data_IF_996712306213
#
_entry.id   IF_996712306213
#
_cell.length_a   1.000
_cell.length_b   1.000
_cell.length_c   1.000
_cell.angle_alpha   90.00
_cell.angle_beta   90.00
_cell.angle_gamma   90.00
#
_symmetry.space_group_name_H-M   'P 1'
#
loop_
_entity.id
_entity.type
_entity.pdbx_description
1 polymer ?
#
# COMPACT_ATOMS: atom_id res chain seq x y z
N UNK A 1 20.53 -23.71 17.80
CA UNK A 1 21.34 -23.66 19.18
C UNK A 1 19.79 -23.16 19.75
N UNK A 2 19.76 -23.14 20.78
CA UNK A 2 18.01 -22.38 21.81
C UNK A 2 19.74 -21.44 22.51
N UNK A 3 19.55 -20.26 22.94
CA UNK A 3 19.79 -19.48 23.18
C UNK A 3 18.48 -18.62 23.93
N UNK A 4 18.69 -18.27 25.00
CA UNK A 4 17.45 -17.47 26.16
C UNK A 4 18.03 -16.48 27.32
N UNK A 5 17.60 -15.19 27.34
CA UNK A 5 17.83 -14.13 27.79
C UNK A 5 17.68 -14.38 29.15
N UNK A 6 17.44 -13.22 30.05
CA UNK A 6 16.96 -12.67 31.37
C UNK A 6 15.65 -11.93 31.18
N UNK A 7 15.42 -11.22 32.63
CA UNK A 7 14.16 -10.25 32.56
C UNK A 7 14.79 -9.18 32.20
N UNK A 8 15.56 -8.76 31.77
CA UNK A 8 16.41 -7.60 31.82
C UNK A 8 17.03 -7.32 29.87
N UNK A 9 17.86 -5.82 29.80
CA UNK A 9 17.99 -5.79 28.69
C UNK A 9 19.12 -6.86 28.59
N UNK A 10 19.14 -7.60 27.60
CA UNK A 10 20.31 -8.79 27.51
C UNK A 10 20.44 -8.30 25.53
N UNK A 11 22.43 -8.97 25.34
CA UNK A 11 22.56 -8.75 24.35
C UNK A 11 22.80 -10.23 23.40
N UNK A 12 22.23 -10.98 22.73
CA UNK A 12 22.20 -12.22 22.19
C UNK A 12 22.60 -12.01 20.75
N UNK A 13 23.72 -13.50 20.81
CA UNK A 13 24.47 -13.52 19.33
C UNK A 13 24.45 -15.22 18.93
N UNK A 14 23.79 -15.33 18.25
CA UNK A 14 23.41 -16.57 17.28
C UNK A 14 24.92 -16.72 16.84
N UNK A 15 24.98 -18.17 15.82
CA UNK A 15 26.23 -18.75 15.51
C UNK A 15 25.81 -18.97 13.66
N UNK A 16 26.19 -19.69 13.25
CA UNK A 16 26.11 -19.93 11.91
C UNK A 16 26.09 -21.44 11.33
N UNK A 17 24.83 -21.55 12.36
CA UNK A 17 23.86 -22.67 12.19
C UNK A 17 22.01 -22.28 13.07
N UNK A 18 21.40 -22.95 12.40
CA UNK A 18 19.76 -22.32 12.68
C UNK A 18 19.43 -22.30 14.17
N UNK A 19 19.41 -21.02 14.70
CA UNK A 19 18.89 -20.50 16.28
C UNK A 19 17.99 -20.54 16.55
N UNK A 20 17.24 -20.66 17.75
CA UNK A 20 16.01 -19.81 18.32
C UNK A 20 16.73 -19.06 19.41
N UNK A 21 16.87 -17.79 19.18
CA UNK A 21 16.47 -17.00 20.37
C UNK A 21 15.67 -16.30 20.78
N UNK A 22 15.29 -16.31 22.09
CA UNK A 22 14.28 -15.73 22.76
C UNK A 22 14.56 -14.17 24.07
N UNK A 23 14.37 -13.13 23.79
CA UNK A 23 14.81 -12.07 24.40
C UNK A 23 13.98 -11.93 25.57
N UNK A 24 12.67 -12.01 25.77
CA UNK A 24 11.81 -12.36 27.07
C UNK A 24 10.91 -11.12 27.42
N UNK A 25 12.29 -10.48 28.68
CA UNK A 25 11.54 -8.84 29.10
C UNK A 25 12.75 -8.15 29.05
N UNK A 26 12.69 -6.66 28.60
CA UNK A 26 13.27 -5.73 28.78
C UNK A 26 13.69 -5.87 27.28
N UNK A 27 14.67 -4.53 26.84
CA UNK A 27 15.31 -3.99 25.87
C UNK A 27 16.18 -4.43 25.04
N UNK A 28 15.83 -5.87 24.69
CA UNK A 28 17.06 -7.13 24.01
C UNK A 28 17.84 -6.41 22.40
N UNK A 29 18.48 -6.73 22.71
CA UNK A 29 19.43 -6.77 21.34
C UNK A 29 19.69 -7.82 20.85
N UNK A 30 19.28 -8.67 19.62
CA UNK A 30 19.08 -10.19 19.65
C UNK A 30 19.96 -10.04 17.85
N UNK A 31 21.18 -11.14 17.63
CA UNK A 31 21.39 -11.10 16.73
C UNK A 31 21.35 -12.50 15.73
N UNK A 32 20.65 -12.75 14.76
CA UNK A 32 20.54 -14.44 14.22
C UNK A 32 22.00 -14.98 14.18
N UNK A 33 22.73 -14.70 12.99
CA UNK A 33 24.24 -14.89 12.52
C UNK A 33 23.77 -15.77 11.34
N UNK A 34 24.56 -16.36 11.11
CA UNK A 34 23.84 -17.47 10.04
C UNK A 34 23.68 -18.52 10.31
N UNK A 35 21.96 -19.22 9.04
CA UNK A 35 21.56 -20.09 8.85
C UNK A 35 20.29 -19.93 9.22
N UNK A 36 19.13 -20.55 9.07
CA UNK A 36 17.80 -19.76 9.08
C UNK A 36 17.13 -20.01 10.41
N UNK A 37 17.46 -18.89 10.88
CA UNK A 37 16.88 -18.71 12.64
C UNK A 37 15.70 -18.23 12.53
N UNK A 38 15.29 -18.34 14.03
CA UNK A 38 13.78 -17.90 14.71
C UNK A 38 13.96 -17.18 15.78
N UNK A 39 14.10 -15.63 15.90
CA UNK A 39 14.04 -14.65 16.66
C UNK A 39 12.56 -13.99 17.43
N UNK A 40 12.47 -13.77 18.69
CA UNK A 40 11.83 -13.55 19.72
C UNK A 40 11.83 -12.71 20.19
N UNK A 41 11.84 -11.60 20.32
CA UNK A 41 11.70 -10.16 21.41
C UNK A 41 11.14 -10.06 22.52
N UNK A 42 9.40 -10.63 22.52
CA UNK A 42 9.10 -10.78 23.04
C UNK A 42 8.41 -9.60 23.78
N UNK A 43 8.97 -9.19 24.95
CA UNK A 43 8.76 -7.63 25.86
C UNK A 43 9.38 -6.38 26.09
N UNK A 44 9.23 -5.31 25.87
CA UNK A 44 10.29 -4.36 25.65
C UNK A 44 10.37 -3.72 24.66
N UNK A 45 11.17 -2.83 24.50
CA UNK A 45 12.13 -1.78 22.67
C UNK A 45 12.93 -3.39 22.29
N UNK A 46 12.60 -3.79 21.62
CA UNK A 46 13.88 -4.98 21.27
C UNK A 46 14.27 -4.56 19.75
N UNK A 47 15.32 -4.72 19.49
CA UNK A 47 16.28 -4.36 18.21
C UNK A 47 16.63 -5.98 17.41
N UNK A 48 15.90 -6.11 17.05
CA UNK A 48 16.22 -7.81 16.34
C UNK A 48 16.99 -7.33 15.06
N UNK A 49 17.82 -8.15 14.54
CA UNK A 49 18.61 -8.94 13.31
C UNK A 49 19.15 -10.39 13.44
N UNK A 50 18.37 -10.54 11.82
CA UNK A 50 17.98 -12.08 11.55
C UNK A 50 19.80 -12.39 10.70
N UNK A 51 20.18 -10.76 10.03
CA UNK A 51 21.52 -11.19 9.23
C UNK A 51 21.66 -12.54 7.99
N UNK A 52 21.97 -13.50 8.08
CA UNK A 52 21.79 -14.69 6.91
C UNK A 52 21.69 -15.57 6.90
N UNK A 53 20.17 -15.64 5.94
CA UNK A 53 19.55 -17.17 5.68
C UNK A 53 17.97 -16.59 5.99
N UNK A 54 17.31 -17.72 5.84
CA UNK A 54 15.63 -17.68 6.19
C UNK A 54 15.28 -17.47 7.26
N UNK A 55 15.48 -16.56 7.85
CA UNK A 55 15.11 -15.94 9.23
C UNK A 55 13.21 -15.92 9.41
N UNK A 56 12.69 -16.28 10.39
CA UNK A 56 11.60 -15.83 11.32
C UNK A 56 11.98 -15.09 12.66
N UNK A 57 11.39 -13.58 12.46
CA UNK A 57 11.83 -12.48 13.28
C UNK A 57 10.15 -12.12 14.06
N UNK A 58 10.04 -12.21 15.24
CA UNK A 58 8.89 -11.67 15.82
C UNK A 58 9.16 -10.51 17.02
N UNK A 59 9.15 -9.08 17.05
CA UNK A 59 9.05 -8.06 18.12
C UNK A 59 8.70 -8.69 19.36
N UNK A 60 7.22 -8.62 19.27
CA UNK A 60 6.53 -8.96 20.42
C UNK A 60 5.64 -7.74 20.58
N UNK A 61 5.52 -7.09 22.03
CA UNK A 61 5.67 -5.74 22.64
C UNK A 61 6.51 -5.00 22.87
N UNK A 62 5.87 -3.83 22.49
CA UNK A 62 6.60 -2.75 22.55
C UNK A 62 7.24 -2.25 21.06
N UNK A 63 7.81 -1.05 21.30
CA UNK A 63 8.33 -0.75 19.92
C UNK A 63 9.87 -1.27 19.26
N UNK A 64 9.32 -2.12 18.64
CA UNK A 64 10.65 -2.80 18.17
C UNK A 64 11.25 -2.34 17.02
N UNK A 65 12.26 -2.58 16.37
CA UNK A 65 13.32 -2.08 15.64
C UNK A 65 13.92 -3.84 14.85
N UNK A 66 12.93 -4.26 14.22
CA UNK A 66 13.61 -5.54 13.23
C UNK A 66 14.57 -5.18 11.94
N UNK A 67 15.60 -5.54 11.50
CA UNK A 67 16.53 -5.49 10.05
C UNK A 67 16.55 -7.32 10.32
N UNK A 68 15.75 -7.49 9.32
CA UNK A 68 15.20 -8.66 8.59
C UNK A 68 17.30 -9.39 8.19
N UNK A 69 17.68 -7.54 7.22
CA UNK A 69 18.92 -7.97 6.55
C UNK A 69 19.77 -6.40 7.29
N UNK A 70 20.89 -6.49 7.67
CA UNK A 70 21.77 -5.58 7.57
C UNK A 70 22.57 -5.13 6.44
N UNK A 71 22.90 -4.23 6.18
CA UNK A 71 24.06 -3.38 5.67
C UNK A 71 24.67 -2.40 6.62
N UNK A 72 23.68 -1.56 7.32
CA UNK A 72 23.77 -0.43 7.99
C UNK A 72 24.65 -0.60 9.27
N UNK A 73 24.67 -1.62 9.99
CA UNK A 73 24.97 -2.21 11.29
C UNK A 73 26.59 -3.07 10.73
N UNK A 74 27.45 -2.09 10.52
CA UNK A 74 28.61 -2.17 9.96
C UNK A 74 29.67 -3.88 10.52
N UNK A 75 28.76 -4.04 10.86
CA UNK A 75 29.80 -5.32 11.46
C UNK A 75 29.43 -6.61 10.40
N UNK A 76 28.50 -7.27 9.93
CA UNK A 76 29.06 -8.87 9.55
C UNK A 76 28.16 -9.10 7.92
N UNK A 77 27.38 -7.87 7.51
CA UNK A 77 26.36 -8.95 6.59
C UNK A 77 26.38 -8.50 5.07
N UNK A 78 26.84 -9.48 4.13
CA UNK A 78 26.74 -9.64 3.12
C UNK A 78 25.41 -10.16 2.20
N UNK A 79 24.43 -9.12 1.69
CA UNK A 79 23.03 -9.61 1.23
C UNK A 79 23.06 -10.89 0.37
N UNK A 80 21.95 -11.42 0.75
CA UNK A 80 21.74 -12.61 -0.21
C UNK A 80 20.32 -12.33 -0.25
N UNK A 81 19.75 -12.86 -1.41
CA UNK A 81 18.48 -12.68 -2.14
C UNK A 81 17.35 -13.67 -1.15
N UNK A 82 17.50 -14.33 -0.45
CA UNK A 82 16.35 -15.16 0.31
C UNK A 82 15.63 -14.44 1.09
N UNK A 83 14.15 -15.27 0.68
CA UNK A 83 13.12 -14.72 1.18
C UNK A 83 12.88 -14.30 2.86
N UNK A 84 12.21 -13.78 3.58
CA UNK A 84 11.69 -13.81 5.33
C UNK A 84 10.71 -13.32 5.62
N UNK A 85 10.80 -13.85 7.23
CA UNK A 85 9.22 -13.50 7.17
C UNK A 85 9.19 -12.77 8.99
N UNK A 86 8.85 -11.28 9.13
CA UNK A 86 8.80 -10.83 10.00
C UNK A 86 7.80 -10.39 10.62
N UNK A 87 7.32 -9.85 12.03
CA UNK A 87 6.41 -9.53 12.26
C UNK A 87 6.84 -8.68 13.53
N UNK A 88 6.02 -7.16 13.31
CA UNK A 88 6.13 -6.22 14.47
C UNK A 88 5.29 -6.39 15.83
N UNK A 89 4.35 -7.24 15.25
CA UNK A 89 3.03 -7.44 16.59
C UNK A 89 2.52 -6.55 17.40
N UNK A 90 2.88 -6.01 18.26
CA UNK A 90 2.34 -5.03 19.14
C UNK A 90 3.24 -3.51 19.94
N UNK A 91 2.57 -2.39 19.31
CA UNK A 91 3.66 -1.42 19.58
C UNK A 91 3.78 -0.73 18.03
N UNK A 92 4.67 0.40 17.57
CA UNK A 92 5.29 1.30 17.12
C UNK A 92 6.17 0.94 15.93
N UNK A 93 6.39 0.08 15.11
CA UNK A 93 7.44 -1.25 14.97
C UNK A 93 7.94 -0.08 13.49
N UNK A 94 9.63 -0.50 13.52
CA UNK A 94 10.34 -0.43 12.45
C UNK A 94 10.62 -1.61 11.85
N UNK A 95 10.36 -1.82 10.88
CA UNK A 95 10.73 -3.47 10.10
C UNK A 95 11.42 -2.96 8.68
N UNK A 96 12.50 -3.39 8.23
CA UNK A 96 13.55 -2.96 7.53
C UNK A 96 13.98 -4.73 6.68
N UNK A 97 13.19 -4.77 5.32
CA UNK A 97 13.16 -5.92 4.79
C UNK A 97 14.67 -6.02 4.25
N UNK A 98 15.12 -6.92 2.84
CA UNK A 98 16.38 -6.93 2.69
C UNK A 98 15.99 -7.04 1.19
N UNK A 99 17.19 -7.69 0.40
CA UNK A 99 17.11 -8.19 -1.21
C UNK A 99 15.95 -9.66 -1.62
N UNK A 100 15.59 -10.53 -0.87
CA UNK A 100 14.84 -11.17 -1.38
C UNK A 100 13.66 -10.82 -1.02
N UNK A 101 12.81 -11.57 -2.01
CA UNK A 101 11.43 -11.25 -1.40
C UNK A 101 10.54 -11.75 -0.34
N UNK A 102 10.51 -10.49 0.83
CA UNK A 102 10.15 -10.68 2.13
C UNK A 102 8.39 -11.16 2.24
N UNK A 103 7.97 -11.33 3.46
CA UNK A 103 6.84 -11.43 4.15
C UNK A 103 6.82 -10.54 5.65
N UNK A 104 6.39 -9.24 5.36
CA UNK A 104 6.56 -8.31 6.33
C UNK A 104 5.12 -7.89 7.07
N UNK A 105 4.57 -8.38 8.47
CA UNK A 105 3.48 -7.99 9.36
C UNK A 105 3.89 -7.00 10.07
N UNK A 106 2.96 -5.71 9.88
CA UNK A 106 3.57 -4.63 11.44
C UNK A 106 2.49 -4.87 12.44
N UNK A 107 1.48 -5.45 11.96
CA UNK A 107 0.13 -6.05 12.88
C UNK A 107 -0.61 -4.00 13.79
N UNK A 108 -0.08 -4.14 15.53
CA UNK A 108 -0.81 -3.51 15.83
C UNK A 108 -0.37 -2.02 16.08
N UNK A 109 0.40 -1.03 15.79
CA UNK A 109 0.44 0.35 16.13
C UNK A 109 0.36 1.25 15.01
N UNK A 110 1.58 2.07 14.69
CA UNK A 110 1.98 3.13 13.87
C UNK A 110 3.09 2.38 13.66
N UNK A 111 2.97 1.76 12.10
CA UNK A 111 4.31 0.69 11.83
C UNK A 111 5.36 1.52 11.26
N UNK A 112 6.27 1.20 10.55
CA UNK A 112 7.11 1.94 9.43
C UNK A 112 7.94 0.67 9.25
N UNK A 113 7.59 0.30 7.65
CA UNK A 113 7.60 -1.01 7.35
C UNK A 113 8.54 -0.32 5.37
N UNK A 114 9.84 -1.42 5.83
CA UNK A 114 10.52 -0.99 4.08
C UNK A 114 10.88 -2.08 3.47
N UNK A 115 10.12 -2.79 2.78
CA UNK A 115 10.39 -4.05 1.96
C UNK A 115 12.22 -4.23 1.11
N UNK A 116 12.99 -3.02 0.96
CA UNK A 116 13.95 -2.62 0.28
C UNK A 116 14.02 -3.56 -1.25
N UNK A 117 14.43 -4.53 -1.46
CA UNK A 117 14.15 -4.95 -2.83
C UNK A 117 13.79 -6.45 -3.16
N UNK A 118 13.12 -6.88 -4.13
CA UNK A 118 12.79 -8.31 -4.13
C UNK A 118 10.94 -7.72 -4.18
N UNK A 119 10.44 -9.01 -4.18
CA UNK A 119 8.92 -9.10 -4.85
C UNK A 119 8.10 -9.55 -3.43
N UNK A 120 8.18 -8.25 -2.84
CA UNK A 120 7.22 -8.54 -1.41
C UNK A 120 5.83 -8.78 -0.97
N UNK A 121 5.71 -8.76 -0.01
CA UNK A 121 4.30 -8.91 0.67
C UNK A 121 4.28 -8.29 2.18
N UNK A 122 3.63 -6.72 1.83
CA UNK A 122 3.61 -5.43 2.93
C UNK A 122 2.30 -5.61 3.61
N UNK A 123 2.45 -5.61 4.75
CA UNK A 123 1.28 -5.86 5.43
C UNK A 123 1.20 -4.32 6.91
N UNK A 124 0.57 -3.19 6.71
CA UNK A 124 0.31 -2.80 7.75
C UNK A 124 -0.31 -3.07 9.25
N UNK A 125 -1.40 -3.54 8.89
CA UNK A 125 -2.42 -4.06 10.07
C UNK A 125 -3.28 -3.11 10.66
N UNK A 126 -3.25 -2.85 11.77
CA UNK A 126 -3.97 -1.96 12.50
C UNK A 126 -3.18 -0.61 13.21
N UNK A 127 -3.30 0.93 12.92
CA UNK A 127 -2.91 1.70 13.02
C UNK A 127 -2.37 2.87 11.76
N UNK A 128 -1.87 4.05 12.00
CA UNK A 128 -1.40 4.90 10.66
C UNK A 128 -0.02 4.47 10.18
N UNK A 129 -0.02 3.49 9.33
CA UNK A 129 1.26 2.82 8.84
C UNK A 129 1.91 3.69 7.69
N UNK A 130 3.46 3.60 7.46
CA UNK A 130 4.27 4.03 6.76
C UNK A 130 4.92 3.02 5.72
N UNK A 131 4.51 2.93 4.66
CA UNK A 131 4.96 1.29 4.11
C UNK A 131 5.72 2.08 2.51
N UNK A 132 6.76 1.22 2.28
CA UNK A 132 7.59 1.23 1.29
C UNK A 132 7.60 0.05 0.93
N UNK A 133 7.54 -0.07 -0.79
CA UNK A 133 8.27 -1.12 -1.59
C UNK A 133 9.75 -1.01 -2.07
N UNK A 134 9.88 -0.15 -2.09
CA UNK A 134 11.49 0.69 -3.10
C UNK A 134 11.40 0.02 -4.38
N UNK A 135 11.52 -1.66 -4.56
CA UNK A 135 12.55 -2.30 -5.79
C UNK A 135 11.22 -3.63 -5.66
N UNK A 136 11.66 -3.74 -7.12
CA UNK A 136 10.41 -5.29 -6.90
C UNK A 136 9.05 -4.98 -7.24
N UNK A 137 8.07 -5.65 -7.67
CA UNK A 137 6.88 -6.22 -7.64
C UNK A 137 6.15 -6.45 -6.76
N UNK A 138 5.86 -5.51 -5.50
CA UNK A 138 5.44 -5.43 -4.29
C UNK A 138 3.76 -5.84 -4.01
N UNK A 139 3.41 -6.21 -3.40
CA UNK A 139 2.29 -6.06 -2.64
C UNK A 139 2.04 -5.33 -1.02
N UNK A 140 1.64 -4.45 -1.65
CA UNK A 140 1.36 -3.39 -0.29
C UNK A 140 0.05 -3.10 0.51
N UNK A 141 -0.64 -3.63 1.30
CA UNK A 141 -1.53 -3.55 2.22
C UNK A 141 -1.14 -2.35 3.08
N UNK A 142 -2.26 -1.14 3.55
CA UNK A 142 -2.04 -0.30 4.78
C UNK A 142 -3.19 -0.87 5.87
N UNK A 143 -4.68 -1.51 5.93
CA UNK A 143 -4.90 -1.88 6.88
C UNK A 143 -6.42 -1.08 7.41
N UNK A 144 -6.36 -0.71 8.60
CA UNK A 144 -7.56 -0.07 9.10
C UNK A 144 -6.10 1.26 10.02
N UNK A 145 -6.52 2.60 9.43
CA UNK A 145 -5.84 3.69 9.78
C UNK A 145 -5.72 4.29 8.53
N UNK A 146 -5.04 5.69 8.94
CA UNK A 146 -4.54 6.77 7.66
C UNK A 146 -3.23 6.40 6.81
N UNK A 147 -3.46 5.42 6.03
CA UNK A 147 -1.77 4.97 5.43
C UNK A 147 -1.28 5.62 4.40
N UNK A 148 -0.10 5.57 4.78
CA UNK A 148 1.03 6.15 3.66
C UNK A 148 1.53 4.91 2.70
N UNK A 149 1.08 5.10 1.92
CA UNK A 149 2.02 3.82 0.96
C UNK A 149 2.45 4.15 -0.44
N UNK A 150 3.79 3.04 -0.55
CA UNK A 150 5.06 4.28 -1.58
C UNK A 150 5.65 2.89 -2.35
N UNK A 151 4.98 2.29 -3.27
CA UNK A 151 5.25 0.93 -4.39
C UNK A 151 6.75 1.49 -4.65
N UNK A 152 7.21 2.34 -4.91
CA UNK A 152 8.49 2.51 -5.60
C UNK A 152 8.72 1.93 -7.21
N UNK A 153 9.79 1.28 -7.55
CA UNK A 153 10.12 0.59 -8.67
C UNK A 153 9.63 -0.57 -8.93
N UNK A 154 8.61 -0.68 -9.79
CA UNK A 154 8.00 -2.45 -9.97
C UNK A 154 6.84 -2.02 -10.50
N UNK A 155 6.49 -3.17 -10.69
CA UNK A 155 4.70 -3.49 -11.10
C UNK A 155 3.66 -3.95 -9.51
N UNK A 156 4.11 -3.01 -9.04
CA UNK A 156 2.98 -2.71 -7.60
C UNK A 156 1.48 -3.39 -7.67
N UNK A 157 0.98 -3.94 -6.56
CA UNK A 157 0.01 -3.97 -6.31
C UNK A 157 -0.40 -3.15 -4.67
N UNK A 158 -1.13 -2.44 -4.80
CA UNK A 158 -1.18 -1.61 -3.38
C UNK A 158 -2.79 -1.29 -3.10
N UNK A 159 -3.50 -1.47 -1.87
CA UNK A 159 -4.51 -1.56 -1.10
C UNK A 159 -4.43 -0.42 0.24
N UNK A 160 -4.94 0.79 0.36
CA UNK A 160 -5.10 1.51 1.50
C UNK A 160 -5.80 0.51 2.90
N UNK A 161 -7.14 0.50 2.17
CA UNK A 161 -7.93 -0.39 3.08
C UNK A 161 -9.30 0.51 3.56
N UNK A 162 -8.83 0.52 4.91
CA UNK A 162 -9.90 1.70 5.49
C UNK A 162 -9.60 3.19 6.26
N UNK A 163 -10.23 4.04 6.30
CA UNK A 163 -10.30 5.38 6.61
C UNK A 163 -9.13 6.23 5.45
N UNK A 164 -8.68 7.53 5.85
CA UNK A 164 -8.09 8.25 4.54
C UNK A 164 -6.99 7.86 3.99
N UNK A 165 -6.67 6.88 3.56
CA UNK A 165 -5.17 6.30 2.77
C UNK A 165 -4.57 7.61 1.83
N UNK A 166 -2.84 7.55 1.43
CA UNK A 166 -2.11 8.03 0.83
C UNK A 166 -1.33 6.90 -0.19
N UNK A 167 -1.70 6.89 -1.34
CA UNK A 167 -0.67 6.00 -2.05
C UNK A 167 -0.24 6.14 -3.33
N UNK A 168 1.16 6.28 -3.39
CA UNK A 168 1.81 6.20 -4.62
C UNK A 168 2.58 5.31 -5.22
N UNK A 169 2.01 4.82 -6.57
CA UNK A 169 2.90 3.87 -7.58
C UNK A 169 4.05 4.09 -7.25
N UNK A 170 4.80 4.89 -8.15
CA UNK A 170 6.01 5.14 -8.87
C UNK A 170 6.33 5.09 -9.98
N UNK A 171 7.13 4.10 -9.91
CA UNK A 171 7.44 3.88 -11.86
C UNK A 171 7.17 2.36 -12.30
N UNK A 172 6.56 2.33 -13.31
CA UNK A 172 6.21 1.25 -13.85
C UNK A 172 4.41 1.13 -13.70
N UNK A 173 4.31 0.54 -14.57
CA UNK A 173 2.83 -0.30 -14.27
C UNK A 173 1.97 -0.61 -13.00
N UNK A 174 1.66 0.41 -12.24
CA UNK A 174 0.76 -0.15 -10.36
C UNK A 174 -0.85 -0.59 -10.43
N UNK A 175 -1.25 -0.52 -9.39
CA UNK A 175 -2.61 -0.76 -9.06
C UNK A 175 -2.54 -0.47 -8.01
N UNK A 176 -3.35 0.38 -7.86
CA UNK A 176 -3.91 0.98 -6.95
C UNK A 176 -5.37 0.80 -6.06
N UNK A 177 -5.85 0.15 -4.98
CA UNK A 177 -6.87 0.62 -4.33
C UNK A 177 -7.26 1.52 -3.27
N UNK A 178 -7.82 2.28 -3.53
CA UNK A 178 -8.23 3.27 -1.80
C UNK A 178 -8.53 2.21 -0.89
N UNK A 179 -9.83 2.41 -0.75
CA UNK A 179 -11.08 1.24 -0.28
C UNK A 179 -11.93 2.27 0.65
N UNK A 180 -12.14 2.05 1.69
CA UNK A 180 -12.91 2.74 2.27
C UNK A 180 -12.61 3.97 2.52
N UNK A 181 -13.04 5.38 2.90
CA UNK A 181 -12.35 6.91 2.90
C UNK A 181 -11.56 7.51 2.22
N UNK A 182 -11.56 8.80 2.65
CA UNK A 182 -11.06 9.90 1.36
C UNK A 182 -9.48 9.48 1.04
N UNK A 183 -9.60 8.78 -0.11
CA UNK A 183 -8.32 8.40 -0.57
C UNK A 183 -7.58 9.43 -1.64
N UNK A 184 -6.14 9.44 -1.40
CA UNK A 184 -5.09 9.92 -2.35
C UNK A 184 -4.60 9.24 -2.69
N UNK A 185 -5.02 8.96 -4.45
CA UNK A 185 -4.36 7.90 -5.29
C UNK A 185 -3.35 8.75 -6.54
N UNK A 186 -2.05 8.59 -6.39
CA UNK A 186 -1.01 9.05 -7.23
C UNK A 186 -0.43 8.02 -8.18
N UNK A 187 -0.78 7.26 -9.22
CA UNK A 187 0.48 6.53 -10.25
C UNK A 187 1.70 6.60 -10.94
N UNK A 188 1.79 8.30 -9.99
CA UNK A 188 3.22 8.79 -11.12
C UNK A 188 3.61 8.62 -12.30
N UNK A 189 3.78 7.46 -12.59
CA UNK A 189 4.13 6.97 -14.45
C UNK A 189 4.28 5.66 -14.42
N UNK A 190 3.89 5.53 -16.04
CA UNK A 190 3.82 4.31 -17.13
C UNK A 190 2.03 4.28 -16.67
N UNK A 191 1.59 2.89 -17.43
CA UNK A 191 -0.05 3.07 -17.35
C UNK A 191 -0.35 2.60 -16.11
N UNK A 192 -1.06 3.67 -15.32
CA UNK A 192 -1.81 2.91 -14.13
C UNK A 192 -2.88 2.39 -13.52
N UNK A 193 -3.82 1.93 -12.78
CA UNK A 193 -4.67 1.15 -12.38
C UNK A 193 -5.68 1.95 -11.24
N UNK A 194 -6.20 3.04 -11.58
CA UNK A 194 -6.43 3.44 -10.07
C UNK A 194 -8.12 3.34 -9.44
N UNK A 195 -8.32 2.35 -8.41
CA UNK A 195 -9.76 1.89 -8.02
C UNK A 195 -9.81 2.32 -6.34
N UNK A 196 -11.20 3.04 -6.89
CA UNK A 196 -11.82 3.50 -4.94
C UNK A 196 -12.72 2.73 -4.43
N UNK A 197 -12.28 0.91 -4.73
CA UNK A 197 -13.28 0.47 -4.83
C UNK A 197 -13.20 0.35 -2.78
N UNK A 198 -15.19 0.01 -2.72
CA UNK A 198 -15.06 -0.71 -1.31
C UNK A 198 -15.85 0.27 -0.26
N UNK A 199 -16.34 1.42 -1.00
CA UNK A 199 -17.23 2.75 0.22
C UNK A 199 -18.71 1.68 -0.11
N UNK A 200 -18.40 1.31 1.36
CA UNK A 200 -19.67 0.64 1.95
C UNK A 200 -20.37 1.28 2.22
N UNK A 201 -21.37 1.88 1.03
CA UNK A 201 -22.18 3.27 1.88
C UNK A 201 -22.57 3.85 3.29
N UNK A 202 -21.65 4.52 3.92
CA UNK A 202 -21.39 4.52 5.33
C UNK A 202 -22.39 5.81 5.13
N UNK A 203 -24.00 5.90 5.69
CA UNK A 203 -24.80 6.97 5.44
C UNK A 203 -24.47 8.66 5.30
N UNK A 204 -23.21 8.50 5.88
CA UNK A 204 -22.89 9.73 6.64
C UNK A 204 -21.69 10.59 6.23
N UNK A 205 -20.56 10.15 5.28
CA UNK A 205 -19.51 10.50 4.78
C UNK A 205 -19.75 10.95 3.57
N UNK A 206 -19.01 12.37 3.26
CA UNK A 206 -19.36 13.28 1.88
C UNK A 206 -17.85 12.05 1.42
N UNK A 207 -17.73 11.29 1.17
CA UNK A 207 -16.51 10.49 1.05
C UNK A 207 -16.01 10.98 -0.45
N UNK A 208 -14.06 11.39 -0.32
CA UNK A 208 -14.20 12.39 -1.78
C UNK A 208 -12.10 11.34 -1.77
N UNK A 209 -12.43 10.64 -3.06
CA UNK A 209 -10.97 10.28 -3.48
C UNK A 209 -10.56 11.39 -4.59
N UNK A 210 -9.06 11.49 -4.28
CA UNK A 210 -8.11 12.28 -5.52
C UNK A 210 -7.28 11.44 -6.17
N UNK A 211 -7.42 11.22 -7.03
CA UNK A 211 -7.11 10.88 -8.47
C UNK A 211 -6.19 11.25 -8.96
N UNK A 212 -4.86 10.83 -9.30
CA UNK A 212 -3.99 11.31 -10.19
C UNK A 212 -3.40 10.19 -10.86
N UNK A 213 -3.32 10.12 -12.24
CA UNK A 213 -2.87 9.05 -12.90
C UNK A 213 -1.70 9.26 -13.39
N UNK A 214 -1.20 10.23 -13.55
CA UNK A 214 0.61 10.48 -13.75
C UNK A 214 1.04 10.94 -15.45
N UNK A 215 1.61 9.66 -15.56
CA UNK A 215 2.39 10.27 -16.79
C UNK A 215 2.15 8.63 -17.83
N UNK A 216 0.85 8.29 -18.11
CA UNK A 216 0.78 6.91 -19.47
C UNK A 216 -0.10 7.84 -19.91
N UNK A 217 -0.85 6.11 -19.36
CA UNK A 217 -2.61 5.62 -20.12
C UNK A 217 -3.25 5.12 -19.09
N UNK A 218 -4.02 5.82 -18.32
CA UNK A 218 -4.13 5.78 -16.93
C UNK A 218 -5.83 5.18 -17.17
N UNK A 219 -5.90 4.09 -16.17
CA UNK A 219 -7.24 3.49 -15.94
C UNK A 219 -7.99 4.01 -14.91
N UNK A 220 -8.91 4.78 -14.68
CA UNK A 220 -9.81 5.11 -13.37
C UNK A 220 -10.99 4.12 -13.50
N UNK A 221 -11.09 3.30 -12.38
CA UNK A 221 -12.13 2.44 -12.06
C UNK A 221 -13.25 2.55 -11.18
N UNK A 222 -14.53 3.41 -11.37
CA UNK A 222 -15.26 3.94 -10.32
C UNK A 222 -16.27 2.28 -10.84
N UNK A 223 -16.24 1.84 -9.44
CA UNK A 223 -16.80 0.25 -9.31
C UNK A 223 -16.12 -1.05 -9.38
N UNK A 224 -16.55 -2.12 -8.84
CA UNK A 224 -16.33 -3.26 -9.61
C UNK A 224 -17.88 -3.96 -9.87
N UNK A 225 -17.38 -5.25 -10.94
CA UNK A 225 -18.71 -5.69 -11.87
C UNK A 225 -20.19 -6.18 -11.25
N UNK A 226 -20.08 -5.86 -9.59
CA UNK A 226 -21.27 -6.00 -8.85
C UNK A 226 -21.63 -5.15 -8.05
N UNK A 227 -20.98 -3.81 -7.94
CA UNK A 227 -21.26 -2.85 -7.43
C UNK A 227 -20.63 -1.43 -7.96
N UNK A 228 -21.78 -0.40 -7.65
CA UNK A 228 -21.32 0.91 -8.28
C UNK A 228 -21.17 1.74 -6.87
N UNK A 229 -19.84 2.65 -6.98
CA UNK A 229 -20.15 2.90 -5.64
C UNK A 229 -19.79 4.71 -5.75
N UNK A 230 -20.06 5.29 -6.84
CA UNK A 230 -20.37 6.67 -7.01
C UNK A 230 -22.10 6.53 -7.45
N UNK A 231 -22.70 6.56 -6.86
CA UNK A 231 -24.40 7.04 -6.53
C UNK A 231 -25.15 8.28 -6.73
N UNK A 232 -25.82 9.18 -7.49
CA UNK A 232 -26.39 10.21 -7.05
C UNK A 232 -27.72 10.51 -6.40
N UNK A 233 -27.61 9.70 -4.81
CA UNK A 233 -28.52 10.09 -3.81
C UNK A 233 -27.84 9.51 -2.44
N UNK A 234 -28.62 10.68 -1.49
CA UNK A 234 -27.83 10.25 -0.24
C UNK A 234 -26.55 10.43 0.71
N UNK A 235 -25.82 9.81 -0.29
CA UNK A 235 -24.46 9.35 0.05
C UNK A 235 -23.34 9.39 -0.59
N UNK A 236 -23.83 9.92 -1.53
CA UNK A 236 -22.76 10.32 -3.18
C UNK A 236 -20.91 10.28 -2.47
N UNK A 237 -20.71 9.23 -2.27
CA UNK A 237 -19.20 9.32 -3.47
C UNK A 237 -18.78 10.19 -4.45
N UNK A 238 -17.75 10.72 -4.26
CA UNK A 238 -17.02 11.54 -5.30
C UNK A 238 -15.62 11.49 -5.51
N UNK A 239 -15.16 10.41 -6.88
CA UNK A 239 -14.03 10.99 -7.22
C UNK A 239 -13.81 12.42 -8.09
N UNK A 240 -12.30 12.99 -7.90
CA UNK A 240 -11.86 13.53 -8.30
C UNK A 240 -10.20 12.97 -8.72
N UNK A 241 -10.55 13.10 -10.55
CA UNK A 241 -9.13 12.99 -11.31
C UNK A 241 -9.09 14.70 -11.23
N UNK A 242 -7.36 14.78 -11.25
CA UNK A 242 -6.95 15.39 -11.37
C UNK A 242 -6.39 16.33 -12.71
N UNK A 243 -6.00 14.88 -13.45
CA UNK A 243 -4.96 15.28 -14.62
C UNK A 243 -5.00 14.10 -15.79
N UNK A 244 -6.50 14.15 -15.98
CA UNK A 244 -7.11 13.58 -17.18
C UNK A 244 -6.93 13.95 -18.28
N UNK A 245 -6.33 12.66 -19.23
CA UNK A 245 -5.95 13.10 -20.42
C UNK A 245 -6.57 12.29 -21.75
N UNK A 246 -6.64 12.50 -23.01
CA UNK A 246 -6.83 11.56 -24.01
C UNK A 246 -6.44 10.43 -23.86
N UNK A 247 -5.10 10.08 -23.22
CA UNK A 247 -4.64 8.78 -23.47
C UNK A 247 -5.61 7.87 -22.50
N UNK A 248 -5.86 8.47 -21.90
CA UNK A 248 -6.37 7.58 -20.35
C UNK A 248 -8.19 7.27 -20.45
N UNK A 249 -8.56 6.41 -19.46
CA UNK A 249 -9.96 5.73 -19.88
C UNK A 249 -10.24 5.69 -18.46
N UNK A 250 -12.08 6.12 -18.50
CA UNK A 250 -12.41 5.88 -17.38
C UNK A 250 -13.35 4.44 -17.38
N UNK A 251 -13.18 3.58 -16.41
CA UNK A 251 -14.40 2.24 -16.24
C UNK A 251 -15.18 2.75 -15.56
N UNK A 252 -16.43 2.23 -16.22
CA UNK A 252 -17.84 2.31 -14.99
C UNK A 252 -18.15 1.10 -14.96
N UNK A 253 -18.98 0.16 -13.78
CA UNK A 253 -19.33 -0.84 -13.54
C UNK A 253 -20.92 -0.57 -13.48
N UNK A 254 -21.49 -1.51 -13.81
CA UNK A 254 -23.00 -0.25 -13.22
C UNK A 254 -23.30 0.02 -15.01
N UNK A 255 -25.17 0.31 -14.92
CA UNK A 255 -25.29 1.72 -15.30
C UNK A 255 -25.38 2.91 -15.52
N UNK A 256 -24.91 3.38 -17.16
CA UNK A 256 -24.81 4.93 -17.29
C UNK A 256 -25.48 5.47 -16.43
N UNK A 257 -26.98 5.25 -15.95
CA UNK A 257 -27.57 6.21 -15.11
C UNK A 257 -27.31 5.85 -13.62
N UNK A 258 -26.34 5.57 -13.22
CA UNK A 258 -26.06 5.33 -11.45
C UNK A 258 -25.13 6.35 -11.47
N UNK A 259 -24.49 6.89 -12.32
CA UNK A 259 -23.18 8.28 -12.57
C UNK A 259 -23.84 9.36 -12.55
N UNK A 260 -23.02 10.57 -11.35
CA UNK A 260 -23.00 11.65 -11.85
C UNK A 260 -21.88 12.30 -12.26
N UNK A 261 -21.51 13.07 -13.50
CA UNK A 261 -20.20 13.45 -13.66
C UNK A 261 -20.37 14.99 -13.65
N UNK A 262 -19.55 15.76 -12.72
CA UNK A 262 -19.86 17.45 -12.55
C UNK A 262 -18.56 18.16 -12.58
N UNK A 263 -18.26 19.27 -12.82
CA UNK A 263 -17.31 20.36 -12.56
C UNK A 263 -17.90 21.29 -12.32
N UNK A 264 -16.69 22.09 -11.13
CA UNK A 264 -16.69 23.10 -10.66
C UNK A 264 -15.65 24.52 -11.53
N UNK A 265 -16.28 25.61 -12.07
CA UNK A 265 -15.49 26.78 -12.31
C UNK A 265 -15.73 27.18 -14.01
N UNK A 266 -16.00 28.19 -14.14
CA UNK A 266 -16.94 28.75 -15.33
C UNK A 266 -16.05 28.27 -16.72
N UNK A 267 -16.88 28.14 -17.58
CA UNK A 267 -16.97 27.72 -19.20
C UNK A 267 -16.52 26.27 -19.82
N UNK A 268 -17.54 25.13 -19.19
CA UNK A 268 -17.14 23.84 -20.44
C UNK A 268 -18.68 23.08 -19.63
N UNK A 269 -19.66 22.11 -20.21
CA UNK A 269 -20.25 21.53 -20.00
C UNK A 269 -20.56 20.24 -20.70
N UNK A 270 -20.80 19.14 -20.50
CA UNK A 270 -22.13 18.01 -21.08
C UNK A 270 -23.06 17.45 -19.94
N UNK A 271 -24.05 16.28 -20.28
CA UNK A 271 -24.70 15.68 -19.52
C UNK A 271 -24.89 14.14 -19.26
N UNK A 272 -25.83 13.18 -18.90
CA UNK A 272 -26.39 11.91 -19.61
C UNK A 272 -27.91 11.35 -19.13
N UNK A 273 -27.88 10.70 -20.28
CA UNK A 273 -29.42 9.92 -19.95
C UNK A 273 -30.50 10.51 -21.59
N UNK A 274 -31.32 9.13 -21.54
CA UNK A 274 -32.19 8.84 -23.13
C UNK A 274 -32.51 10.15 -24.24
N UNK A 275 -33.52 9.05 -24.88
CA UNK A 275 -33.57 9.96 -26.75
C UNK A 275 -33.96 11.16 -27.18
N UNK A 276 -34.02 12.11 -26.08
CA UNK A 276 -34.31 13.03 -27.03
C UNK A 276 -33.31 14.42 -26.66
N UNK A 277 -32.41 14.31 -26.27
CA UNK A 277 -30.93 14.71 -25.94
C UNK A 277 -29.55 14.48 -24.91
N UNK A 278 -28.62 14.72 -26.11
CA UNK A 278 -27.47 14.22 -25.61
C UNK A 278 -26.48 14.42 -24.08
N UNK A 279 -25.21 13.96 -23.84
CA UNK A 279 -24.97 13.64 -22.71
C UNK A 279 -23.26 13.90 -22.57
N UNK A 280 -22.11 14.30 -21.47
CA UNK A 280 -21.32 14.61 -20.91
C UNK A 280 -20.46 13.34 -20.30
N UNK A 281 -19.21 13.12 -20.81
CA UNK A 281 -18.54 12.16 -20.29
C UNK A 281 -16.76 12.20 -19.79
N UNK A 282 -16.73 13.77 -19.67
CA UNK A 282 -15.82 14.24 -18.90
C UNK A 282 -14.92 15.99 -18.77
N UNK A 283 -14.39 16.54 -18.19
CA UNK A 283 -13.71 17.88 -18.21
C UNK A 283 -12.09 17.61 -17.50
N UNK A 284 -11.57 18.19 -18.09
CA UNK A 284 -9.85 18.01 -17.62
C UNK A 284 -9.60 19.27 -17.55
N UNK A 285 -9.07 20.03 -15.83
CA UNK A 285 -8.14 20.75 -15.67
C UNK A 285 -7.02 21.06 -16.72
N UNK A 286 -6.43 22.29 -17.59
CA UNK A 286 -5.32 22.42 -17.68
C UNK A 286 -5.03 21.43 -19.41
N UNK A 287 -5.62 20.79 -19.63
CA UNK A 287 -5.47 20.54 -21.26
C UNK A 287 -6.20 20.92 -22.39
N UNK A 288 -6.02 21.74 -23.15
CA UNK A 288 -6.58 22.26 -24.76
C UNK A 288 -7.13 21.84 -25.83
N UNK A 289 -7.02 20.09 -25.35
CA UNK A 289 -7.30 18.92 -26.81
C UNK A 289 -7.98 17.80 -26.03
N UNK A 290 -9.09 17.51 -25.59
CA UNK A 290 -9.77 16.84 -25.52
C UNK A 290 -9.92 16.66 -26.76
N UNK A 291 -10.23 15.64 -27.55
CA UNK A 291 -11.05 14.59 -28.84
C UNK A 291 -11.76 13.71 -28.58
N UNK A 292 -12.92 13.72 -28.03
CA UNK A 292 -13.47 12.64 -27.66
C UNK A 292 -14.54 11.85 -28.82
N UNK A 293 -13.43 11.92 -29.55
CA UNK A 293 -13.72 10.83 -30.82
C UNK A 293 -12.62 9.54 -30.96
N UNK A 294 -11.70 9.30 -29.50
CA UNK A 294 -10.71 8.54 -29.39
C UNK A 294 -10.59 8.13 -28.49
N UNK A 295 -11.79 8.71 -27.06
CA UNK A 295 -12.01 8.25 -26.14
C UNK A 295 -12.49 6.26 -26.25
N UNK A 296 -12.38 5.83 -26.01
CA UNK A 296 -12.65 3.75 -26.05
C UNK A 296 -13.71 4.52 -24.70
N UNK A 297 -14.79 4.58 -24.72
CA UNK A 297 -15.67 3.36 -24.16
C UNK A 297 -16.41 1.95 -23.91
N UNK A 298 -15.23 1.63 -23.44
CA UNK A 298 -15.16 0.01 -23.55
C UNK A 298 -16.85 -0.41 -21.91
N UNK A 299 -18.32 0.06 -22.82
CA UNK A 299 -19.26 -0.71 -22.01
C UNK A 299 -19.18 -2.07 -22.64
N UNK A 300 -18.69 -2.94 -21.28
CA UNK A 300 -19.11 -4.39 -21.53
C UNK A 300 -20.88 -4.74 -21.01
N UNK A 301 -21.21 -5.00 -22.43
CA UNK A 301 -22.69 -5.53 -21.89
C UNK A 301 -22.83 -6.85 -21.12
#
# INVERSE_FOLDING_TARGET
MKIVGTLNADLLQGNSEDNLLEGLQGNDTIFGGSGNDTILGQKGDDLLVGESGFDVIQGGNGNDTIYVKTTEVKLFATATSESNLAYGNQGDDRIFGSEGNDTIYGNQGQDVIVGMAGDDSLYGGLGDDTISGINGRNRIFGGEGNDSLVGGNGKDIMAGGHDDDTIRGGRQNDTLLGGNGNDTLDGEGNDDVLVGNNDLIEPSSNNQDVWTGGAGKDSFQLGNEDTVFYQQNAESDLAIIKDFTSEDKIILHGSPSDYLIAINGSDSEIYSGSTEKLELIAKVENNTNLDLNEAYFDFKE
#
